data_IF_189908289324
#
_entry.id   IF_189908289324
#
_cell.length_a   1.000
_cell.length_b   1.000
_cell.length_c   1.000
_cell.angle_alpha   90.00
_cell.angle_beta   90.00
_cell.angle_gamma   90.00
#
_symmetry.space_group_name_H-M   'P 1'
#
loop_
_entity.id
_entity.type
_entity.pdbx_description
1 polymer ?
#
# COMPACT_ATOMS: atom_id res chain seq x y z
N UNK A 1 -10.08 -18.14 -8.89
CA UNK A 1 -9.33 -18.42 -7.49
C UNK A 1 -10.30 -17.72 -6.04
N UNK A 2 -10.38 -18.71 -5.20
CA UNK A 2 -10.88 -18.87 -3.85
C UNK A 2 -10.24 -17.70 -2.95
N UNK A 3 -10.65 -17.02 -1.66
CA UNK A 3 -10.17 -15.96 -1.58
C UNK A 3 -8.84 -16.74 -0.78
N UNK A 4 -8.77 -17.55 -0.33
CA UNK A 4 -7.18 -18.12 0.40
C UNK A 4 -6.43 -18.25 -0.49
N UNK A 5 -6.60 -18.30 -1.95
CA UNK A 5 -5.68 -17.96 -2.88
C UNK A 5 -5.02 -16.89 -3.13
N UNK A 6 -6.20 -16.30 -3.10
CA UNK A 6 -5.93 -14.28 -3.62
C UNK A 6 -5.29 -13.98 -2.55
N UNK A 7 -5.50 -14.01 -1.02
CA UNK A 7 -4.33 -13.76 -0.14
C UNK A 7 -3.24 -14.09 0.08
N UNK A 8 -3.13 -15.72 -0.42
CA UNK A 8 -1.78 -15.86 -0.78
C UNK A 8 -0.93 -15.46 -2.24
N UNK A 9 -1.52 -14.57 -2.99
CA UNK A 9 -0.43 -14.22 -4.38
C UNK A 9 -0.83 -13.02 -3.74
N UNK A 10 -1.40 -12.19 -3.43
CA UNK A 10 -1.16 -11.05 -2.47
C UNK A 10 0.20 -10.95 -1.49
N UNK A 11 0.10 -12.23 -0.44
CA UNK A 11 1.02 -12.13 0.44
C UNK A 11 2.64 -12.59 -0.28
N UNK A 12 3.02 -13.12 -1.85
CA UNK A 12 3.53 -13.53 -2.30
C UNK A 12 4.72 -12.81 -2.99
N UNK A 13 4.02 -11.10 -2.82
CA UNK A 13 4.95 -10.29 -3.14
C UNK A 13 6.62 -9.71 -2.36
N UNK A 14 7.39 -9.59 -3.14
CA UNK A 14 8.51 -9.35 -2.68
C UNK A 14 8.95 -8.05 -2.01
N UNK A 15 7.95 -7.29 -2.57
CA UNK A 15 7.93 -5.76 -1.85
C UNK A 15 6.74 -5.69 -1.74
N UNK A 16 5.96 -4.61 -0.64
CA UNK A 16 4.65 -4.17 -0.27
C UNK A 16 4.85 -2.70 -0.09
N UNK A 17 3.73 -1.86 -1.36
CA UNK A 17 3.62 -0.37 -0.86
C UNK A 17 2.66 -0.02 -0.12
N UNK A 18 2.23 0.77 0.91
CA UNK A 18 1.44 0.94 2.11
C UNK A 18 0.89 2.78 1.92
N UNK A 19 0.05 2.76 0.96
CA UNK A 19 -0.81 4.20 0.50
C UNK A 19 -1.73 4.43 1.31
N UNK A 20 -1.52 5.17 1.82
CA UNK A 20 -2.03 6.60 3.03
C UNK A 20 -1.12 5.83 4.44
N UNK A 21 0.04 5.82 4.21
CA UNK A 21 0.71 5.56 5.33
C UNK A 21 0.99 6.87 6.07
N UNK A 22 1.44 6.92 7.43
CA UNK A 22 1.27 8.45 8.28
C UNK A 22 2.21 8.21 9.82
N UNK A 23 3.32 9.12 9.93
CA UNK A 23 4.25 8.99 10.72
C UNK A 23 3.26 9.42 12.37
N UNK A 24 2.01 9.88 12.13
CA UNK A 24 1.36 9.61 13.47
C UNK A 24 0.57 8.04 14.05
N UNK A 25 1.23 7.07 14.77
CA UNK A 25 1.11 5.91 14.93
C UNK A 25 -0.24 5.25 15.18
N UNK A 26 -0.74 6.55 15.81
CA UNK A 26 -2.39 5.77 15.79
C UNK A 26 -2.95 5.12 14.65
N UNK A 27 -2.74 6.51 13.85
CA UNK A 27 -3.57 5.76 12.68
C UNK A 27 -3.07 4.77 11.69
N UNK A 28 -4.21 4.30 11.19
CA UNK A 28 -3.83 2.97 10.43
C UNK A 28 -3.45 2.42 9.48
N UNK A 29 -3.25 3.34 8.55
CA UNK A 29 -1.77 3.24 7.74
C UNK A 29 -0.56 3.30 8.38
N UNK A 30 0.20 3.93 9.45
CA UNK A 30 0.90 3.16 10.31
C UNK A 30 0.98 2.14 10.97
N UNK A 31 -0.28 1.56 11.08
CA UNK A 31 -0.17 0.27 11.92
C UNK A 31 -0.19 -1.12 11.09
N UNK A 32 -0.62 -0.06 9.66
CA UNK A 32 -0.46 -1.56 8.72
C UNK A 32 0.97 -1.35 8.41
N UNK A 33 1.69 -0.37 8.14
CA UNK A 33 3.29 -0.68 7.69
C UNK A 33 4.18 -0.91 8.77
N UNK A 34 3.85 -0.52 9.92
CA UNK A 34 4.42 -1.74 11.16
C UNK A 34 4.14 -2.83 11.22
N UNK A 35 3.20 -3.25 10.96
CA UNK A 35 2.83 -5.07 11.13
C UNK A 35 3.98 -5.67 9.54
N UNK A 36 3.88 -4.72 8.47
CA UNK A 36 4.80 -5.37 7.27
C UNK A 36 6.16 -5.67 8.18
N UNK A 37 6.72 -4.61 8.79
CA UNK A 37 7.92 -4.19 9.26
C UNK A 37 8.35 -5.33 10.50
N UNK A 38 7.30 -5.18 11.62
CA UNK A 38 7.57 -6.23 12.24
C UNK A 38 7.55 -8.13 11.99
N UNK A 39 6.79 -7.92 10.76
CA UNK A 39 6.82 -9.78 10.06
C UNK A 39 8.15 -9.52 9.17
N UNK A 40 9.09 -8.66 9.54
CA UNK A 40 10.39 -8.73 8.53
C UNK A 40 10.04 -8.70 6.71
N UNK A 41 9.09 -8.06 6.26
CA UNK A 41 8.46 -7.89 4.97
C UNK A 41 9.13 -6.61 5.11
N UNK A 42 9.67 -6.69 3.56
CA UNK A 42 9.82 -5.09 2.56
C UNK A 42 8.95 -4.44 2.00
N UNK A 43 8.64 -3.13 3.08
CA UNK A 43 7.03 -2.17 3.15
C UNK A 43 7.84 -0.70 2.47
N UNK A 44 7.16 -0.34 1.67
CA UNK A 44 7.48 0.84 1.20
C UNK A 44 6.55 2.07 1.85
N UNK A 45 6.01 2.98 2.74
CA UNK A 45 5.09 3.75 2.78
C UNK A 45 4.94 5.08 1.40
N UNK A 46 3.82 4.90 1.37
CA UNK A 46 3.48 6.12 0.38
C UNK A 46 2.74 7.41 0.88
N UNK A 47 3.72 7.98 1.03
CA UNK A 47 2.89 9.71 1.50
C UNK A 47 3.33 10.86 0.86
N UNK A 48 2.63 11.86 0.46
CA UNK A 48 3.40 12.74 -0.80
C UNK A 48 3.65 13.81 0.70
N UNK A 49 3.75 14.05 1.92
CA UNK A 49 4.01 14.68 2.93
C UNK A 49 4.85 14.52 3.73
N UNK A 50 5.19 13.14 3.89
CA UNK A 50 6.29 12.60 4.33
C UNK A 50 7.51 11.73 4.02
N UNK A 51 9.00 12.52 3.96
CA UNK A 51 9.76 11.66 3.07
C UNK A 51 10.44 10.50 3.96
N UNK A 52 10.03 10.29 5.52
CA UNK A 52 10.40 8.87 6.13
C UNK A 52 9.38 8.62 7.20
N UNK A 53 8.59 7.19 7.79
CA UNK A 53 7.65 6.63 8.03
C UNK A 53 8.73 5.79 8.70
N UNK A 54 8.04 5.60 10.20
CA UNK A 54 9.14 4.25 11.12
C UNK A 54 10.34 4.27 10.31
N UNK A 55 11.11 5.00 10.17
CA UNK A 55 12.48 4.62 9.78
C UNK A 55 12.72 4.23 7.85
N UNK A 56 11.70 4.65 7.57
CA UNK A 56 11.81 4.03 5.84
C UNK A 56 11.46 5.10 5.07
N UNK A 57 12.30 5.28 3.77
CA UNK A 57 11.75 6.49 3.43
C UNK A 57 10.40 6.13 2.24
N UNK A 58 9.61 7.39 2.16
CA UNK A 58 8.31 7.49 1.80
C UNK A 58 8.56 7.76 0.45
N UNK A 59 7.26 6.97 -0.62
CA UNK A 59 7.56 7.38 -1.76
C UNK A 59 6.46 8.34 -1.90
N UNK A 60 6.21 9.31 -2.83
CA UNK A 60 5.31 10.74 -2.78
C UNK A 60 4.17 9.67 -3.36
N UNK A 61 4.17 8.95 -4.45
CA UNK A 61 3.29 8.40 -5.11
C UNK A 61 3.16 6.65 -5.42
N UNK A 62 2.27 6.23 -5.95
CA UNK A 62 2.57 4.85 -6.61
C UNK A 62 3.69 4.66 -7.75
N UNK A 63 3.52 5.32 -8.33
CA UNK A 63 4.60 5.79 -9.78
C UNK A 63 6.09 5.35 -9.31
N UNK A 64 6.36 6.15 -7.87
CA UNK A 64 7.95 6.23 -7.70
C UNK A 64 8.19 4.68 -6.98
N UNK A 65 6.71 4.12 -6.57
CA UNK A 65 7.66 2.35 -6.10
C UNK A 65 8.53 1.69 -6.94
N UNK A 66 9.15 1.02 -6.40
CA UNK A 66 10.82 0.37 -6.98
C UNK A 66 9.52 -1.14 -7.53
N UNK A 67 10.35 -1.34 -8.43
CA UNK A 67 9.69 -2.60 -9.65
C UNK A 67 9.47 -3.62 -8.61
N UNK A 68 10.24 -3.73 -7.78
CA UNK A 68 10.00 -4.91 -6.65
C UNK A 68 8.47 -5.02 -5.76
N UNK A 69 7.76 -3.96 -5.59
CA UNK A 69 6.46 -3.70 -5.30
C UNK A 69 5.34 -4.03 -6.20
N UNK A 70 4.95 -5.75 -6.08
CA UNK A 70 4.13 -6.09 -6.67
C UNK A 70 1.90 -6.00 -6.28
N UNK A 71 2.34 -5.66 -4.65
CA UNK A 71 1.40 -5.81 -3.78
C UNK A 71 1.53 -4.57 -3.19
N UNK A 72 -0.12 -3.77 -3.06
CA UNK A 72 -0.22 -2.57 -2.33
C UNK A 72 -1.29 -2.62 -1.28
N UNK A 73 -1.42 -2.06 -0.40
CA UNK A 73 -2.04 -1.89 1.04
C UNK A 73 -2.52 -0.27 0.46
N UNK A 74 -4.22 0.08 0.39
CA UNK A 74 -4.63 1.02 0.44
C UNK A 74 -5.32 1.83 1.84
N UNK A 75 -5.43 2.69 2.10
CA UNK A 75 -5.79 3.32 3.59
C UNK A 75 -6.28 4.61 3.30
N UNK A 76 -6.44 5.12 2.02
CA UNK A 76 -6.69 6.45 1.31
C UNK A 76 -8.24 6.35 1.65
N UNK A 77 -9.53 7.79 1.54
CA UNK A 77 -10.49 7.77 1.83
C UNK A 77 -10.92 7.68 -0.10
N UNK A 78 -11.98 7.22 -0.45
CA UNK A 78 -12.12 6.32 -1.57
C UNK A 78 -12.16 7.23 -2.95
N UNK A 79 -12.22 8.56 -2.85
CA UNK A 79 -11.98 9.61 -3.87
C UNK A 79 -10.39 9.78 -4.21
N UNK A 80 -9.40 9.02 -3.05
CA UNK A 80 -7.91 9.26 -3.44
C UNK A 80 -8.03 7.73 -3.93
N UNK A 81 -8.69 7.01 -3.11
CA UNK A 81 -8.45 5.22 -3.79
C UNK A 81 -8.32 5.28 -5.35
N UNK A 82 -9.77 5.95 -5.78
CA UNK A 82 -9.48 5.75 -7.19
C UNK A 82 -8.45 6.45 -8.05
N UNK A 83 -7.64 7.22 -8.06
CA UNK A 83 -6.68 7.82 -8.53
C UNK A 83 -5.08 6.92 -8.14
N UNK A 84 -5.36 6.62 -6.82
CA UNK A 84 -4.18 5.40 -6.72
C UNK A 84 -4.41 4.20 -7.10
N UNK A 85 -5.56 3.72 -7.52
CA UNK A 85 -5.87 2.55 -8.46
C UNK A 85 -5.62 2.55 -10.07
N UNK A 86 -5.67 4.02 -10.48
CA UNK A 86 -5.06 4.17 -11.57
C UNK A 86 -3.67 4.23 -11.74
N UNK A 87 -3.44 4.76 -10.48
CA UNK A 87 -1.50 5.19 -11.19
C UNK A 87 -1.41 3.56 -10.60
N UNK A 88 -1.67 2.40 -10.36
CA UNK A 88 -1.01 1.68 -9.48
C UNK A 88 -1.32 0.19 -10.97
N UNK A 89 -2.19 0.59 -11.89
CA UNK A 89 -2.60 0.02 -13.17
C UNK A 89 -1.32 0.53 -13.91
N UNK A 90 -1.13 1.54 -14.29
CA UNK A 90 0.05 2.58 -15.35
C UNK A 90 1.40 1.85 -14.38
N UNK A 91 1.73 1.75 -13.25
CA UNK A 91 2.79 1.46 -12.67
C UNK A 91 2.97 -0.15 -12.93
N UNK A 92 1.85 -0.82 -12.78
CA UNK A 92 1.83 -2.37 -13.30
C UNK A 92 1.84 -3.54 -11.64
N UNK A 93 1.32 -2.50 -11.13
CA UNK A 93 1.00 -3.31 -9.34
C UNK A 93 -0.10 -4.33 -10.07
N UNK A 94 0.41 -5.81 -8.84
CA UNK A 94 -0.51 -6.86 -9.51
C UNK A 94 -1.84 -6.65 -8.98
N UNK A 95 -1.45 -6.93 -7.43
CA UNK A 95 -2.32 -6.78 -6.01
C UNK A 95 -2.68 -5.61 -5.69
N UNK A 96 -4.11 -5.53 -5.10
CA UNK A 96 -4.67 -4.71 -4.23
C UNK A 96 -5.49 -4.99 -3.66
N UNK A 97 -5.42 -4.26 -2.00
CA UNK A 97 -5.91 -4.42 -0.97
C UNK A 97 -6.18 -3.17 -0.39
N UNK A 98 -7.58 -2.71 -0.67
CA UNK A 98 -8.45 -1.77 0.13
C UNK A 98 -8.33 -2.27 1.56
N UNK A 99 -8.31 -1.24 2.04
CA UNK A 99 -8.68 -1.78 3.86
C UNK A 99 -10.01 -0.78 3.92
N UNK A 100 -10.84 -1.16 4.81
CA UNK A 100 -11.84 -0.67 5.74
C UNK A 100 -12.32 0.42 5.69
N UNK A 101 -12.86 1.22 4.85
CA UNK A 101 -13.00 2.60 4.33
C UNK A 101 -12.71 3.32 3.18
N UNK A 102 -11.36 2.36 2.46
CA UNK A 102 -10.85 2.57 0.93
C UNK A 102 -11.75 2.62 -0.17
N UNK A 103 -12.49 1.22 0.36
CA UNK A 103 -13.25 0.77 -1.24
C UNK A 103 -13.78 1.98 -1.87
N UNK A 104 -14.41 1.79 -3.27
CA UNK A 104 -14.79 2.51 -4.50
C UNK A 104 -15.47 1.84 -5.33
N UNK A 105 -16.35 1.81 -5.66
CA UNK A 105 -16.93 0.96 -6.98
C UNK A 105 -16.46 1.34 -8.77
N UNK A 106 -16.02 2.81 -8.32
CA UNK A 106 -15.31 3.44 -9.26
C UNK A 106 -13.75 2.92 -10.00
N UNK A 107 -13.09 2.09 -8.78
CA UNK A 107 -11.66 1.74 -8.76
C UNK A 107 -11.54 0.33 -9.18
#
# INVERSE_FOLDING_TARGET
MDISQRITTFLSSPAFGVVGASSDRNKYGNKVLRCYLQNIRTAIPVNPKASTIEGVEAAASVAELPESVHSISIITPPAVTQHVVKEAITKGIKNIWMQPGAESTEA
#
